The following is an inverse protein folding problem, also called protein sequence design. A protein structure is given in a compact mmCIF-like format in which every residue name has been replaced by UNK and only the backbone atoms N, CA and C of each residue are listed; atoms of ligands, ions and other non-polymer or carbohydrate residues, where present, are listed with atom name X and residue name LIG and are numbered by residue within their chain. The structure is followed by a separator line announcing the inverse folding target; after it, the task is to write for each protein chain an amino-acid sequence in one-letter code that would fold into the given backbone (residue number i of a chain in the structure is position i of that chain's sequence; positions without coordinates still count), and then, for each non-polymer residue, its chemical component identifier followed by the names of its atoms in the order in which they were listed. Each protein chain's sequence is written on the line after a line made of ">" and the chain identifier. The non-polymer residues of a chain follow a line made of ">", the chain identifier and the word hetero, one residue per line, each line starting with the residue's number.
data_IF_054049261294
#
_entry.id   IF_054049261294
#
_cell.length_a   1.000
_cell.length_b   1.000
_cell.length_c   1.000
_cell.angle_alpha   90.00
_cell.angle_beta   90.00
_cell.angle_gamma   90.00
#
_symmetry.space_group_name_H-M   'P 1'
#
loop_
_entity.id
_entity.type
_entity.pdbx_description
1 polymer ?
#
# COMPACT_ATOMS: atom_id res chain seq x y z
N UNK A 1 45.05 12.47 -7.02
CA UNK A 1 45.78 14.18 -7.34
C UNK A 1 44.60 14.42 -8.71
N UNK A 2 44.22 13.76 -9.41
CA UNK A 2 43.28 14.04 -11.01
C UNK A 2 41.72 13.72 -10.26
N UNK A 3 41.41 13.27 -9.24
CA UNK A 3 39.81 13.64 -8.75
C UNK A 3 39.77 15.13 -8.02
N UNK A 4 40.44 15.05 -7.21
CA UNK A 4 40.69 16.62 -6.51
C UNK A 4 40.61 17.96 -7.51
N UNK A 5 41.20 17.32 -8.67
CA UNK A 5 41.58 18.45 -10.02
C UNK A 5 40.17 18.58 -10.48
N UNK A 6 39.64 17.73 -10.65
CA UNK A 6 38.27 17.63 -11.53
C UNK A 6 36.77 18.22 -10.94
N UNK A 7 37.19 17.94 -9.20
CA UNK A 7 35.95 18.69 -8.38
C UNK A 7 36.38 20.05 -8.54
N UNK A 8 37.64 20.52 -7.93
CA UNK A 8 37.81 21.56 -7.72
C UNK A 8 38.17 22.57 -9.41
N UNK A 9 37.88 22.25 -10.87
CA UNK A 9 37.07 22.86 -11.96
C UNK A 9 36.01 23.21 -11.88
N UNK A 10 35.18 21.54 -11.23
CA UNK A 10 33.41 21.48 -11.67
C UNK A 10 33.16 22.60 -10.40
N UNK A 11 33.54 23.13 -9.16
CA UNK A 11 33.24 24.34 -8.06
C UNK A 11 33.38 25.21 -8.65
N UNK A 12 35.00 25.57 -9.43
CA UNK A 12 35.03 27.02 -10.46
C UNK A 12 34.50 27.68 -11.41
N UNK A 13 33.89 26.36 -12.63
CA UNK A 13 33.02 26.94 -13.32
C UNK A 13 31.38 26.91 -12.80
N UNK A 14 30.80 26.69 -11.45
CA UNK A 14 29.89 26.48 -10.95
C UNK A 14 29.89 27.77 -10.56
N UNK A 15 30.80 28.41 -9.58
CA UNK A 15 30.88 29.55 -9.03
C UNK A 15 31.03 30.61 -10.15
N UNK A 16 31.82 30.20 -11.32
CA UNK A 16 31.87 31.14 -12.11
C UNK A 16 30.43 31.77 -12.92
N UNK A 17 30.16 31.05 -13.69
CA UNK A 17 28.58 30.55 -13.61
C UNK A 17 27.41 31.46 -13.24
N UNK A 18 27.40 30.98 -11.84
CA UNK A 18 26.66 31.90 -10.93
C UNK A 18 27.10 33.53 -11.38
N UNK A 19 28.39 33.84 -10.90
CA UNK A 19 28.96 34.98 -10.50
C UNK A 19 28.34 36.04 -11.57
N UNK A 20 28.73 35.04 -13.02
CA UNK A 20 27.86 36.03 -14.66
C UNK A 20 26.39 36.09 -14.37
N UNK A 21 25.72 35.22 -14.53
CA UNK A 21 24.37 35.34 -14.50
C UNK A 21 23.86 36.19 -13.25
N UNK A 22 24.71 36.47 -11.91
CA UNK A 22 24.20 37.64 -11.28
C UNK A 22 24.56 39.19 -12.30
N UNK A 23 25.37 39.21 -13.36
CA UNK A 23 24.82 40.55 -13.82
C UNK A 23 24.10 40.88 -15.38
N UNK A 24 23.58 39.39 -15.49
CA UNK A 24 22.77 40.10 -16.51
C UNK A 24 21.04 39.35 -15.84
N UNK A 25 20.67 40.06 -15.85
CA UNK A 25 19.09 39.87 -15.13
C UNK A 25 18.38 38.74 -15.95
N UNK A 26 18.12 38.38 -17.23
CA UNK A 26 17.45 37.73 -17.97
C UNK A 26 18.11 36.11 -17.01
N UNK A 27 19.66 36.53 -17.19
CA UNK A 27 20.57 34.78 -16.47
C UNK A 27 20.17 34.72 -15.48
N UNK A 28 20.09 35.64 -14.08
CA UNK A 28 19.20 35.36 -12.85
C UNK A 28 17.75 35.06 -12.77
N UNK A 29 17.29 35.29 -13.62
CA UNK A 29 15.56 35.13 -13.82
C UNK A 29 15.74 34.02 -13.93
N UNK A 30 16.55 33.28 -14.92
CA UNK A 30 16.18 32.06 -15.71
C UNK A 30 17.13 30.84 -14.17
N UNK A 31 18.62 31.63 -13.86
CA UNK A 31 18.79 30.64 -12.45
C UNK A 31 18.10 30.41 -11.41
N UNK A 32 17.19 31.49 -11.05
CA UNK A 32 16.38 31.80 -9.45
C UNK A 32 14.80 30.65 -10.21
N UNK A 33 14.61 30.58 -11.27
CA UNK A 33 13.45 29.75 -12.00
C UNK A 33 13.78 28.55 -11.88
N UNK A 34 15.28 27.82 -12.38
CA UNK A 34 15.53 26.55 -12.26
C UNK A 34 15.99 25.90 -11.12
N UNK A 35 16.83 27.03 -10.27
CA UNK A 35 16.65 27.17 -8.65
C UNK A 35 15.47 26.70 -7.88
N UNK A 36 14.50 27.28 -7.92
CA UNK A 36 13.19 27.10 -7.61
C UNK A 36 12.44 25.90 -7.74
N UNK A 37 12.84 25.27 -9.08
CA UNK A 37 11.89 23.83 -9.78
C UNK A 37 12.91 22.79 -9.20
N UNK A 38 13.75 23.26 -9.07
CA UNK A 38 14.94 22.00 -8.38
C UNK A 38 14.18 21.86 -7.09
N UNK A 39 14.35 22.80 -6.73
CA UNK A 39 13.74 22.49 -5.13
C UNK A 39 12.42 22.01 -4.75
N UNK A 40 11.31 22.22 -5.77
CA UNK A 40 10.14 21.92 -6.06
C UNK A 40 10.20 20.24 -6.21
N UNK A 41 11.22 20.09 -7.04
CA UNK A 41 11.00 18.49 -7.15
C UNK A 41 11.75 17.93 -6.38
N UNK A 42 12.55 17.99 -5.87
CA UNK A 42 12.83 17.70 -4.73
C UNK A 42 12.25 17.40 -3.25
N UNK A 43 11.30 18.02 -3.22
CA UNK A 43 10.61 18.13 -2.10
C UNK A 43 9.46 17.46 -2.70
N UNK A 44 9.00 17.61 -4.26
CA UNK A 44 7.65 16.04 -4.53
C UNK A 44 8.27 15.55 -4.50
N UNK A 45 9.74 14.69 -4.62
CA UNK A 45 10.02 13.62 -4.51
C UNK A 45 10.14 12.39 -2.66
N UNK A 46 10.49 13.38 -2.26
CA UNK A 46 10.51 13.87 -0.80
C UNK A 46 8.70 13.24 -0.18
N UNK A 47 8.15 14.27 -0.51
CA UNK A 47 6.97 14.10 -0.22
C UNK A 47 6.23 12.39 -0.95
N UNK A 48 6.14 11.88 -2.14
CA UNK A 48 5.76 11.04 -2.16
C UNK A 48 6.62 9.02 -2.08
N UNK A 49 7.71 9.42 -1.37
CA UNK A 49 8.58 9.06 -0.29
C UNK A 49 7.80 8.82 0.89
N UNK A 50 7.97 9.83 1.56
CA UNK A 50 7.23 10.24 2.89
C UNK A 50 5.41 9.61 2.85
N UNK A 51 4.54 9.29 1.77
CA UNK A 51 3.36 9.33 1.48
C UNK A 51 3.30 7.24 1.48
N UNK A 52 4.36 7.34 0.86
CA UNK A 52 4.22 5.85 0.59
C UNK A 52 4.75 5.01 1.47
N UNK A 53 5.41 5.91 2.61
CA UNK A 53 5.86 5.01 3.68
C UNK A 53 5.16 5.20 5.30
N UNK A 54 4.02 5.97 4.64
CA UNK A 54 2.71 6.07 5.70
C UNK A 54 1.63 4.93 5.59
N UNK A 55 1.71 5.07 4.01
CA UNK A 55 0.69 3.79 3.56
C UNK A 55 1.21 2.28 3.63
N UNK A 56 2.53 2.22 3.97
CA UNK A 56 3.32 0.93 4.21
C UNK A 56 2.84 0.69 5.79
N UNK A 57 3.06 1.54 6.87
CA UNK A 57 2.98 1.61 8.14
C UNK A 57 1.75 1.52 8.61
N UNK A 58 0.86 1.73 7.61
CA UNK A 58 -0.63 1.70 7.78
C UNK A 58 -1.00 0.13 7.36
N UNK A 59 -0.57 -0.34 6.33
CA UNK A 59 -0.62 -1.45 6.05
C UNK A 59 -0.34 -2.59 7.12
N UNK A 60 1.35 -2.53 7.02
CA UNK A 60 1.80 -3.14 8.77
C UNK A 60 0.54 -2.96 9.81
N UNK A 61 0.33 -1.88 10.53
CA UNK A 61 -0.53 -1.72 11.46
C UNK A 61 -1.55 -2.75 11.62
N UNK A 62 -2.74 -2.61 10.37
CA UNK A 62 -3.65 -3.29 9.61
C UNK A 62 -3.53 -4.72 10.07
N UNK A 63 -2.50 -5.02 9.52
CA UNK A 63 -2.12 -6.53 9.27
C UNK A 63 -1.64 -7.03 10.74
N UNK A 64 -0.91 -6.30 11.57
CA UNK A 64 -0.75 -6.73 12.96
C UNK A 64 -1.92 -6.90 13.95
N UNK A 65 -2.90 -5.89 13.66
CA UNK A 65 -4.04 -5.78 14.00
C UNK A 65 -4.96 -6.98 13.79
N UNK A 66 -4.91 -7.37 12.62
CA UNK A 66 -5.92 -8.37 12.37
C UNK A 66 -4.91 -10.03 13.04
N UNK A 67 -3.43 -9.95 12.68
CA UNK A 67 -3.55 -11.15 13.37
C UNK A 67 -3.28 -11.46 14.97
N UNK A 68 -2.85 -9.94 15.78
CA UNK A 68 -2.96 -9.86 17.21
C UNK A 68 -4.66 -10.14 17.83
N UNK A 69 -6.05 -9.68 16.53
CA UNK A 69 -7.47 -10.24 17.16
C UNK A 69 -7.50 -11.54 16.82
N UNK A 70 -6.81 -12.17 15.73
CA UNK A 70 -6.86 -13.66 15.24
C UNK A 70 -6.40 -14.47 16.20
N UNK A 71 -5.51 -14.64 16.73
CA UNK A 71 -4.45 -14.84 17.90
C UNK A 71 -5.18 -15.01 19.22
N UNK A 72 -6.13 -13.73 19.45
CA UNK A 72 -6.56 -13.49 21.03
C UNK A 72 -8.00 -14.73 20.84
N UNK A 73 -9.04 -14.28 19.70
CA UNK A 73 -10.12 -15.35 19.70
C UNK A 73 -9.49 -16.91 19.59
N UNK A 74 -8.66 -16.64 18.77
CA UNK A 74 -8.22 -18.08 18.87
C UNK A 74 -7.75 -18.91 20.33
N UNK A 75 -7.16 -17.87 21.53
CA UNK A 75 -6.65 -18.81 22.67
C UNK A 75 -8.11 -18.25 23.43
N UNK A 76 -8.84 -17.55 23.58
CA UNK A 76 -10.17 -17.14 24.46
C UNK A 76 -10.97 -18.21 24.00
N UNK A 77 -11.07 -18.81 22.67
CA UNK A 77 -12.26 -19.83 22.21
C UNK A 77 -11.58 -21.14 22.43
N UNK A 78 -10.33 -21.31 22.88
CA UNK A 78 -9.68 -22.67 23.03
C UNK A 78 -9.37 -23.63 21.92
N UNK A 79 -9.54 -22.63 20.57
CA UNK A 79 -9.80 -23.19 19.18
C UNK A 79 -8.86 -22.57 18.18
N UNK A 80 -7.69 -23.12 17.87
CA UNK A 80 -7.39 -22.80 16.48
C UNK A 80 -7.88 -22.57 15.41
N UNK A 81 -9.01 -22.92 15.23
CA UNK A 81 -9.87 -22.89 13.82
C UNK A 81 -10.98 -22.01 14.11
N UNK A 82 -10.86 -21.56 15.34
CA UNK A 82 -12.17 -20.42 15.51
C UNK A 82 -11.18 -19.33 14.95
N UNK A 83 -9.88 -18.96 15.69
CA UNK A 83 -9.03 -18.03 15.12
C UNK A 83 -8.72 -17.90 13.66
N UNK A 84 -8.39 -19.01 13.05
CA UNK A 84 -8.29 -18.83 11.67
C UNK A 84 -9.46 -18.40 11.10
N UNK A 85 -10.34 -19.46 11.32
CA UNK A 85 -11.98 -18.32 10.58
C UNK A 85 -12.38 -16.90 10.80
N UNK A 86 -11.62 -15.90 12.23
CA UNK A 86 -11.82 -14.70 12.06
C UNK A 86 -10.38 -13.80 11.27
N UNK A 87 -10.08 -14.85 11.39
CA UNK A 87 -8.31 -14.27 10.85
C UNK A 87 -8.91 -13.96 8.95
N UNK A 88 -9.33 -15.09 8.12
CA UNK A 88 -10.03 -14.96 6.59
C UNK A 88 -10.76 -14.44 7.00
N UNK A 89 -12.25 -13.90 7.67
CA UNK A 89 -12.87 -13.01 7.09
C UNK A 89 -12.60 -11.86 7.51
N UNK A 90 -11.89 -11.20 8.50
CA UNK A 90 -11.19 -9.63 8.61
C UNK A 90 -10.61 -9.60 7.57
N UNK A 91 -9.73 -10.77 6.62
CA UNK A 91 -8.95 -9.70 6.01
C UNK A 91 -9.42 -10.12 4.61
N UNK A 92 -10.61 -10.43 4.58
CA UNK A 92 -11.69 -11.04 3.20
C UNK A 92 -12.61 -9.33 3.21
N UNK A 93 -13.35 -9.18 4.58
CA UNK A 93 -14.19 -7.64 4.52
C UNK A 93 -13.34 -6.61 4.14
N UNK A 94 -12.07 -6.49 4.54
CA UNK A 94 -10.87 -5.03 4.59
C UNK A 94 -10.59 -5.12 2.93
N UNK A 95 -10.20 -6.44 2.39
CA UNK A 95 -9.84 -6.57 0.59
C UNK A 95 -10.59 -6.39 -0.04
N UNK A 96 -12.11 -6.64 0.25
CA UNK A 96 -13.46 -6.37 -0.43
C UNK A 96 -13.61 -5.18 -0.73
N UNK A 97 -13.68 -4.55 0.81
CA UNK A 97 -14.16 -3.20 1.46
C UNK A 97 -13.45 -1.97 0.07
N UNK A 98 -11.88 -2.40 0.53
CA UNK A 98 -11.70 -1.30 -0.52
C UNK A 98 -11.15 -2.11 -2.05
N UNK A 99 -11.67 -3.20 -2.29
CA UNK A 99 -11.45 -2.92 -4.24
C UNK A 99 -13.20 -2.75 -4.35
N UNK A 100 -14.31 -3.22 -3.74
CA UNK A 100 -15.73 -2.12 -3.92
C UNK A 100 -16.11 -1.24 -4.03
N UNK A 101 -15.14 -0.04 -3.01
CA UNK A 101 -15.28 1.31 -3.24
C UNK A 101 -14.33 1.77 -4.43
N UNK A 102 -13.37 1.15 -4.52
CA UNK A 102 -12.50 1.64 -5.40
C UNK A 102 -13.25 1.60 -7.05
N UNK A 103 -13.90 0.35 -7.11
CA UNK A 103 -14.81 -0.30 -8.07
C UNK A 103 -15.56 1.02 -8.75
N UNK A 104 -16.45 1.08 -7.42
CA UNK A 104 -17.91 2.32 -7.48
C UNK A 104 -17.95 3.62 -7.38
N UNK A 105 -16.49 3.92 -7.48
CA UNK A 105 -15.80 5.12 -7.17
C UNK A 105 -15.66 5.47 -9.30
N UNK A 106 -14.99 4.38 -9.57
CA UNK A 106 -14.77 4.24 -10.76
C UNK A 106 -15.57 4.19 -11.32
N UNK A 107 -16.59 3.25 -11.46
CA UNK A 107 -18.07 3.61 -12.65
C UNK A 107 -18.59 4.75 -12.03
N UNK A 108 -19.19 5.22 -10.95
CA UNK A 108 -19.01 6.68 -10.85
C UNK A 108 -18.52 7.73 -11.47
N UNK A 109 -16.99 7.46 -11.77
CA UNK A 109 -16.62 8.72 -12.58
C UNK A 109 -17.07 8.54 -14.24
N UNK A 110 -16.86 7.71 -14.65
CA UNK A 110 -17.45 7.22 -16.11
C UNK A 110 -18.64 7.26 -16.16
N UNK A 111 -19.88 6.61 -15.40
CA UNK A 111 -21.19 6.98 -15.65
C UNK A 111 -22.04 7.89 -14.84
N UNK A 112 -21.03 8.89 -14.31
CA UNK A 112 -21.89 10.00 -13.26
C UNK A 112 -23.40 9.79 -12.83
N UNK A 113 -23.11 8.21 -12.26
CA UNK A 113 -24.84 8.08 -12.57
C UNK A 113 -25.28 8.47 -11.00
N UNK A 114 -24.47 8.87 -10.11
CA UNK A 114 -24.73 8.90 -8.51
C UNK A 114 -23.73 10.00 -8.23
N UNK A 115 -24.66 10.50 -6.92
CA UNK A 115 -23.82 11.30 -5.91
C UNK A 115 -22.51 10.93 -5.29
N UNK A 116 -21.20 11.44 -5.09
CA UNK A 116 -19.96 10.69 -4.85
C UNK A 116 -20.09 10.21 -3.47
N UNK A 117 -20.72 10.66 -2.52
CA UNK A 117 -21.62 10.08 -1.13
C UNK A 117 -21.97 8.67 -1.57
N UNK A 118 -23.22 8.70 -1.98
CA UNK A 118 -23.69 7.59 -2.46
C UNK A 118 -22.88 6.24 -3.16
N UNK A 119 -21.97 6.47 -4.01
CA UNK A 119 -20.87 5.38 -4.53
C UNK A 119 -20.03 4.80 -3.06
N UNK A 120 -19.30 5.92 -2.12
CA UNK A 120 -18.62 5.23 -1.29
C UNK A 120 -19.61 4.74 -0.58
N UNK A 121 -20.59 5.04 0.09
CA UNK A 121 -21.87 4.25 0.96
C UNK A 121 -22.41 2.71 0.55
N UNK A 122 -22.32 2.83 -1.10
CA UNK A 122 -22.65 1.31 -1.89
C UNK A 122 -21.53 0.70 -1.97
N UNK A 123 -20.61 1.08 -1.86
CA UNK A 123 -19.18 0.41 -1.93
C UNK A 123 -18.62 -0.43 -1.10
N UNK A 124 -19.05 0.58 0.15
CA UNK A 124 -18.84 -0.19 2.02
C UNK A 124 -19.64 -1.18 1.96
N UNK A 125 -20.94 -0.80 1.88
CA UNK A 125 -22.06 -1.92 1.99
C UNK A 125 -21.94 -3.12 1.56
N UNK A 126 -21.56 -3.17 0.07
CA UNK A 126 -21.43 -4.28 -1.06
C UNK A 126 -19.76 -4.92 -0.65
N UNK A 127 -18.91 -4.04 -0.23
CA UNK A 127 -17.30 -4.65 0.23
C UNK A 127 -17.65 -5.30 1.62
N UNK A 128 -18.36 -5.42 2.39
CA UNK A 128 -18.65 -6.01 3.62
C UNK A 128 -19.44 -7.14 3.56
N UNK A 129 -20.43 -6.78 2.83
CA UNK A 129 -21.42 -8.49 2.30
C UNK A 129 -20.77 -9.35 1.54
N UNK A 130 -19.83 -8.68 0.42
CA UNK A 130 -19.14 -9.87 -0.19
C UNK A 130 -17.52 -10.28 0.21
N UNK A 131 -17.27 -9.84 1.43
CA UNK A 131 -16.13 -10.15 2.14
C UNK A 131 -16.46 -10.98 2.83
N UNK A 132 -18.16 -10.74 3.81
CA UNK A 132 -18.53 -11.87 4.42
C UNK A 132 -18.62 -13.52 4.01
N UNK A 133 -19.39 -13.18 2.42
CA UNK A 133 -19.12 -14.20 1.81
C UNK A 133 -17.74 -14.76 1.30
N UNK A 134 -17.04 -14.21 0.82
CA UNK A 134 -15.66 -14.71 -0.08
C UNK A 134 -14.97 -15.14 1.74
N UNK A 135 -14.97 -14.86 2.64
CA UNK A 135 -14.29 -15.03 3.70
C UNK A 135 -14.67 -16.47 4.06
N UNK A 136 -15.82 -16.63 4.47
CA UNK A 136 -16.33 -18.12 4.52
C UNK A 136 -16.03 -19.08 4.08
N UNK A 137 -16.20 -18.48 2.19
CA UNK A 137 -16.01 -19.82 1.40
C UNK A 137 -14.12 -20.09 1.61
N UNK A 138 -13.51 -18.91 1.40
CA UNK A 138 -11.93 -19.45 1.88
C UNK A 138 -12.02 -20.05 2.94
N UNK A 139 -12.30 -19.44 4.25
CA UNK A 139 -11.99 -20.72 5.59
C UNK A 139 -12.59 -21.83 5.04
N UNK A 140 -13.44 -22.78 4.67
CA UNK A 140 -13.92 -23.70 4.00
C UNK A 140 -13.15 -24.62 2.93
N UNK A 141 -12.34 -23.19 2.05
CA UNK A 141 -11.76 -24.40 1.36
C UNK A 141 -10.42 -24.43 1.85
N UNK A 142 -10.01 -23.96 2.50
CA UNK A 142 -8.69 -23.87 3.43
C UNK A 142 -8.56 -24.98 4.82
N UNK A 143 -9.98 -25.25 5.15
CA UNK A 143 -10.39 -26.48 5.72
C UNK A 143 -9.92 -27.75 5.40
N UNK A 144 -10.76 -27.63 3.74
CA UNK A 144 -10.80 -29.30 3.14
C UNK A 144 -9.07 -29.39 2.98
N UNK A 145 -8.67 -28.38 2.40
CA UNK A 145 -6.93 -28.55 1.82
C UNK A 145 -6.31 -29.17 2.88
N UNK A 146 -6.66 -28.55 4.23
CA UNK A 146 -5.89 -28.87 5.11
C UNK A 146 -5.67 -30.41 5.76
N UNK A 147 -7.43 -31.20 5.63
CA UNK A 147 -7.86 -32.21 5.87
C UNK A 147 -7.40 -33.46 4.72
N UNK A 148 -7.50 -32.88 3.60
CA UNK A 148 -6.65 -33.69 2.05
C UNK A 148 -5.18 -33.86 2.40
N UNK A 149 -4.15 -32.97 2.79
CA UNK A 149 -2.94 -33.39 3.40
C UNK A 149 -2.98 -34.40 4.21
N UNK A 150 -3.79 -33.95 5.73
CA UNK A 150 -3.94 -34.83 6.77
C UNK A 150 -3.87 -36.14 6.01
N UNK A 151 -5.11 -36.85 5.41
CA UNK A 151 -5.63 -38.05 5.04
C UNK A 151 -4.31 -38.67 4.14
N UNK A 152 -3.60 -37.65 3.09
CA UNK A 152 -2.70 -37.84 1.80
C UNK A 152 -1.23 -38.14 2.94
N UNK A 153 -1.22 -37.60 4.20
CA UNK A 153 0.44 -38.30 4.90
C UNK A 153 -0.39 -39.18 5.90
N UNK A 154 -1.32 -39.27 6.40
CA UNK A 154 -1.84 -40.56 7.13
C UNK A 154 -1.78 -41.96 6.33
N UNK A 155 -2.49 -42.22 5.08
CA UNK A 155 -2.30 -43.09 3.84
C UNK A 155 -1.36 -43.62 3.70
N UNK A 156 0.15 -42.81 3.50
CA UNK A 156 1.66 -42.77 3.58
C UNK A 156 2.14 -43.79 4.53
N UNK A 157 1.67 -43.63 5.51
CA UNK A 157 2.63 -43.54 7.24
C UNK A 157 1.78 -45.11 6.74
N UNK A 158 0.42 -45.58 6.60
CA UNK A 158 -0.12 -47.05 6.63
C UNK A 158 0.32 -47.91 5.85
N UNK A 159 0.81 -47.76 5.03
CA UNK A 159 1.68 -48.17 3.87
C UNK A 159 2.93 -48.74 3.62
N UNK A 160 3.69 -48.01 4.43
CA UNK A 160 4.88 -48.67 5.55
C UNK A 160 4.69 -49.91 6.34
#
# INVERSE_FOLDING_TARGET
>A
MISSLTELFSYLTLDFYLIDSFRNDDDFLVAMLLMGALVFFILGVIGIILGLLLILIVIFLISAGIISASLLVGLQQKSLSKGFKTFFISVSILGSTIASVILFLFINTVKNWWQADTAIIAGIVSGIASGWILGVIMFTASKKLVMFLKNKYADRITRQ
#
